data_IF_098707313820
#
_entry.id   IF_098707313820
#
_cell.length_a   1.000
_cell.length_b   1.000
_cell.length_c   1.000
_cell.angle_alpha   90.00
_cell.angle_beta   90.00
_cell.angle_gamma   90.00
#
_symmetry.space_group_name_H-M   'P 1'
#
loop_
_entity.id
_entity.type
_entity.pdbx_description
1 polymer ?
#
# COMPACT_ATOMS: atom_id res chain seq x y z
N UNK A 1 16.38 64.41 22.86
CA UNK A 1 15.78 63.80 21.68
C UNK A 1 17.79 62.70 21.11
N UNK A 2 17.15 61.28 21.20
CA UNK A 2 18.51 60.58 20.87
C UNK A 2 18.00 60.28 20.01
N UNK A 3 18.90 59.91 18.36
CA UNK A 3 18.84 59.67 17.36
C UNK A 3 19.06 58.42 17.11
N UNK A 4 18.75 57.10 16.70
CA UNK A 4 18.84 55.92 16.79
C UNK A 4 19.05 55.60 14.79
N UNK A 5 20.43 55.41 14.23
CA UNK A 5 20.51 55.63 12.89
C UNK A 5 20.16 53.88 12.43
N UNK A 6 19.06 53.88 11.48
CA UNK A 6 18.71 52.61 10.85
C UNK A 6 19.69 51.51 9.86
N UNK A 7 19.78 50.46 9.91
CA UNK A 7 21.07 49.95 9.75
C UNK A 7 20.59 49.65 8.03
N UNK A 8 21.31 49.63 7.21
CA UNK A 8 21.25 49.18 5.60
C UNK A 8 21.39 47.77 5.48
N UNK A 9 20.67 47.53 4.72
CA UNK A 9 21.11 45.90 4.39
C UNK A 9 21.96 45.98 3.13
N UNK A 10 22.95 45.11 3.02
CA UNK A 10 23.44 44.76 1.71
C UNK A 10 22.87 44.22 1.06
N UNK A 11 22.59 44.68 -0.79
CA UNK A 11 21.85 43.46 -2.02
C UNK A 11 22.93 42.70 -2.24
N UNK A 12 22.82 41.25 -2.02
CA UNK A 12 23.44 40.24 -2.59
C UNK A 12 22.35 39.40 -3.80
N UNK A 13 22.80 40.28 -4.92
CA UNK A 13 22.76 39.03 -5.97
C UNK A 13 22.95 37.69 -5.79
N UNK A 14 21.76 37.09 -6.70
CA UNK A 14 21.64 35.75 -6.59
C UNK A 14 23.03 35.08 -8.07
N UNK A 15 23.66 33.95 -8.07
CA UNK A 15 24.36 33.99 -9.19
C UNK A 15 23.46 32.91 -9.41
N UNK A 16 22.85 32.67 -10.61
CA UNK A 16 23.07 31.17 -11.21
C UNK A 16 23.20 30.35 -11.59
N UNK A 17 24.02 29.28 -10.86
CA UNK A 17 24.47 27.87 -11.28
C UNK A 17 23.81 26.73 -11.71
N UNK A 18 23.69 26.16 -13.13
CA UNK A 18 22.46 24.92 -13.04
C UNK A 18 23.49 24.03 -12.72
N UNK A 19 23.01 23.33 -11.45
CA UNK A 19 23.39 22.13 -10.81
C UNK A 19 22.55 21.11 -11.80
N UNK A 20 23.48 20.74 -12.61
CA UNK A 20 23.51 19.53 -13.58
C UNK A 20 22.82 18.19 -12.44
N UNK A 21 21.74 17.74 -12.08
CA UNK A 21 21.49 16.52 -11.50
C UNK A 21 21.36 14.84 -12.72
N UNK A 22 22.10 14.06 -12.26
CA UNK A 22 21.94 12.97 -13.32
C UNK A 22 20.96 12.17 -13.13
N UNK A 23 19.93 12.26 -14.11
CA UNK A 23 18.77 11.54 -14.03
C UNK A 23 19.16 9.86 -13.62
N UNK A 24 19.12 9.57 -12.49
CA UNK A 24 18.95 8.08 -11.87
C UNK A 24 17.76 7.40 -12.26
N UNK A 25 17.73 6.43 -13.70
CA UNK A 25 16.74 6.08 -14.07
C UNK A 25 16.63 4.90 -13.39
N UNK A 26 15.93 5.27 -11.98
CA UNK A 26 15.20 4.09 -11.02
C UNK A 26 14.12 3.48 -11.54
N UNK A 27 14.16 2.30 -11.41
CA UNK A 27 12.92 1.84 -11.82
C UNK A 27 11.62 2.03 -11.18
N UNK A 28 10.78 2.78 -11.28
CA UNK A 28 10.09 3.81 -10.62
C UNK A 28 8.81 2.65 -10.35
N UNK A 29 8.36 2.67 -8.81
CA UNK A 29 7.62 1.67 -8.18
C UNK A 29 6.27 2.37 -8.93
N UNK A 30 5.82 3.83 -8.71
CA UNK A 30 4.79 4.22 -9.02
C UNK A 30 4.15 4.01 -11.08
N UNK A 31 5.45 4.10 -11.46
CA UNK A 31 4.89 3.76 -12.82
C UNK A 31 4.33 2.36 -13.07
N UNK A 32 4.58 1.32 -12.09
CA UNK A 32 4.08 0.08 -12.22
C UNK A 32 2.50 0.40 -11.53
N UNK A 33 2.27 0.84 -10.86
CA UNK A 33 1.02 1.28 -10.11
C UNK A 33 0.07 2.10 -11.05
N UNK A 34 0.23 3.34 -11.61
CA UNK A 34 0.03 4.11 -12.73
C UNK A 34 -0.37 3.02 -14.15
N UNK A 35 0.68 1.70 -14.04
CA UNK A 35 -0.05 0.49 -15.27
C UNK A 35 -0.76 0.25 -14.90
N UNK A 36 -1.02 -0.24 -13.74
CA UNK A 36 -2.11 -1.11 -13.31
C UNK A 36 -3.55 -0.13 -13.78
N UNK A 37 -3.88 0.84 -13.48
CA UNK A 37 -5.27 1.67 -13.71
C UNK A 37 -5.14 1.86 -15.50
N UNK A 38 -4.43 1.49 -15.90
CA UNK A 38 -4.19 1.30 -17.43
C UNK A 38 -4.48 -0.55 -18.45
N UNK A 39 -4.57 -1.49 -17.39
CA UNK A 39 -5.53 -3.01 -17.37
C UNK A 39 -6.56 -2.89 -17.62
N UNK A 40 -7.32 -3.81 -18.85
CA UNK A 40 -8.26 -4.51 -18.54
C UNK A 40 -8.64 -4.67 -18.02
N UNK A 41 -9.71 -4.04 -17.21
CA UNK A 41 -10.80 -4.49 -15.70
C UNK A 41 -11.18 -6.25 -15.90
N UNK A 42 -10.67 -6.97 -16.27
CA UNK A 42 -10.66 -8.16 -16.40
C UNK A 42 -9.66 -9.05 -15.52
N UNK A 43 -10.32 -9.86 -15.06
CA UNK A 43 -9.92 -10.75 -13.59
C UNK A 43 -8.14 -11.29 -13.98
N UNK A 44 -7.41 -11.21 -12.96
CA UNK A 44 -6.29 -11.64 -13.29
C UNK A 44 -6.25 -12.73 -12.53
N UNK A 45 -6.46 -13.98 -13.18
CA UNK A 45 -5.83 -15.21 -12.29
C UNK A 45 -4.54 -15.49 -12.61
N UNK A 46 -3.99 -15.29 -10.97
CA UNK A 46 -2.85 -16.13 -10.52
C UNK A 46 -2.46 -17.12 -10.75
N UNK A 47 -1.66 -17.89 -12.05
CA UNK A 47 -1.93 -19.36 -12.34
C UNK A 47 -0.40 -19.24 -10.91
N UNK A 48 -0.51 -20.13 -10.14
CA UNK A 48 0.90 -20.67 -9.20
C UNK A 48 1.66 -21.20 -10.26
N UNK A 49 2.57 -20.42 -10.23
CA UNK A 49 3.96 -20.38 -10.75
C UNK A 49 4.48 -21.19 -10.14
N UNK A 50 4.77 -22.90 -10.84
CA UNK A 50 5.60 -24.06 -10.16
C UNK A 50 6.81 -23.12 -9.84
N UNK A 51 6.65 -22.85 -8.65
CA UNK A 51 8.24 -22.87 -8.26
C UNK A 51 8.75 -24.23 -8.54
N UNK A 52 10.10 -23.96 -9.38
CA UNK A 52 10.92 -25.26 -9.65
C UNK A 52 11.76 -24.69 -8.81
N UNK A 53 11.46 -26.01 -7.51
CA UNK A 53 12.01 -26.30 -6.61
C UNK A 53 13.51 -27.00 -7.24
N UNK A 54 14.38 -26.70 -8.29
CA UNK A 54 15.18 -27.07 -8.35
C UNK A 54 16.40 -27.44 -6.84
N UNK A 55 15.64 -28.40 -6.03
CA UNK A 55 16.08 -29.69 -5.05
C UNK A 55 16.73 -30.22 -6.25
N UNK A 56 17.76 -29.95 -6.22
CA UNK A 56 19.19 -30.76 -6.43
C UNK A 56 19.46 -31.60 -5.30
N UNK A 57 18.62 -33.03 -5.56
CA UNK A 57 18.86 -33.79 -4.42
C UNK A 57 19.98 -34.39 -5.18
N UNK A 58 21.02 -34.49 -4.70
CA UNK A 58 22.51 -35.49 -4.74
C UNK A 58 22.15 -36.48 -3.92
N UNK A 59 21.70 -37.51 -4.95
CA UNK A 59 21.31 -39.20 -5.00
C UNK A 59 22.56 -39.60 -4.60
N UNK A 60 23.01 -40.13 -3.51
CA UNK A 60 24.21 -40.65 -3.54
C UNK A 60 23.64 -42.32 -3.46
N UNK A 61 23.64 -42.58 -5.11
CA UNK A 61 23.49 -44.09 -5.57
C UNK A 61 24.52 -45.13 -4.74
N UNK A 62 23.58 -46.22 -4.07
CA UNK A 62 24.31 -47.41 -3.81
C UNK A 62 24.19 -48.23 -5.38
N UNK A 63 25.18 -48.99 -6.22
CA UNK A 63 25.20 -49.71 -7.18
C UNK A 63 24.70 -51.03 -6.78
N UNK A 64 23.64 -51.62 -7.46
CA UNK A 64 23.63 -53.01 -8.09
C UNK A 64 23.08 -52.93 -9.42
N UNK A 65 23.53 -53.95 -9.64
CA UNK A 65 23.22 -54.36 -11.34
C UNK A 65 21.75 -54.86 -11.51
N UNK A 66 21.08 -54.70 -12.85
CA UNK A 66 21.33 -56.13 -14.24
C UNK A 66 19.59 -55.76 -14.72
N UNK A 67 19.56 -55.41 -16.36
CA UNK A 67 19.30 -56.26 -17.36
C UNK A 67 17.88 -55.91 -18.00
N UNK A 68 18.41 -54.94 -18.98
CA UNK A 68 17.75 -55.46 -20.13
C UNK A 68 15.84 -54.77 -20.44
N UNK A 69 16.10 -53.99 -21.16
CA UNK A 69 14.84 -54.04 -22.25
C UNK A 69 15.38 -52.81 -23.40
N UNK A 70 15.52 -52.76 -24.58
CA UNK A 70 15.41 -52.06 -25.96
C UNK A 70 14.06 -51.17 -25.79
N UNK A 71 13.53 -49.64 -26.53
CA UNK A 71 14.61 -49.42 -27.57
C UNK A 71 13.54 -48.43 -28.10
N UNK A 72 13.77 -47.07 -28.07
CA UNK A 72 12.93 -46.21 -28.77
C UNK A 72 13.58 -44.59 -28.83
N UNK A 73 14.37 -44.42 -29.55
CA UNK A 73 14.99 -43.27 -30.43
C UNK A 73 14.30 -42.15 -30.37
N UNK A 74 14.35 -40.64 -29.89
CA UNK A 74 13.79 -39.75 -30.35
C UNK A 74 15.12 -38.80 -30.31
N UNK A 75 15.42 -37.80 -31.67
CA UNK A 75 16.67 -37.03 -32.16
C UNK A 75 16.76 -36.19 -31.13
N UNK A 76 17.87 -35.17 -30.14
CA UNK A 76 18.13 -34.51 -30.06
C UNK A 76 18.37 -32.74 -30.56
N UNK A 77 17.48 -31.70 -30.52
CA UNK A 77 17.87 -30.46 -30.91
C UNK A 77 18.59 -29.34 -29.92
N UNK A 78 20.19 -29.68 -30.45
CA UNK A 78 20.78 -29.05 -29.04
C UNK A 78 21.03 -27.44 -29.80
N UNK A 79 20.58 -26.44 -28.64
CA UNK A 79 20.59 -24.89 -29.14
C UNK A 79 21.36 -24.42 -28.02
N UNK A 80 22.91 -24.12 -28.50
CA UNK A 80 23.92 -23.54 -28.09
C UNK A 80 24.02 -22.33 -27.98
N UNK A 81 23.02 -21.46 -26.78
CA UNK A 81 23.33 -20.34 -26.83
C UNK A 81 24.31 -19.55 -26.06
N UNK A 82 25.26 -19.17 -26.37
CA UNK A 82 26.57 -18.51 -25.95
C UNK A 82 26.00 -17.28 -25.26
N UNK A 83 25.93 -17.20 -23.75
CA UNK A 83 25.93 -16.00 -23.00
C UNK A 83 27.31 -15.31 -22.61
N UNK A 84 27.63 -14.32 -23.19
CA UNK A 84 28.47 -13.32 -23.07
C UNK A 84 28.41 -12.79 -21.72
N UNK A 85 29.92 -13.12 -20.54
CA UNK A 85 29.59 -12.54 -19.50
C UNK A 85 29.65 -11.47 -19.20
N UNK A 86 28.64 -10.97 -18.34
CA UNK A 86 28.84 -9.35 -18.13
C UNK A 86 29.38 -8.94 -16.65
N UNK A 87 30.43 -8.57 -16.72
CA UNK A 87 30.71 -7.62 -15.53
C UNK A 87 29.99 -6.64 -14.91
N UNK A 88 29.28 -6.75 -13.66
CA UNK A 88 28.72 -6.46 -13.03
C UNK A 88 29.39 -5.86 -11.50
N UNK A 89 30.07 -4.82 -11.87
CA UNK A 89 30.39 -3.96 -10.72
C UNK A 89 29.50 -3.48 -9.63
N UNK A 90 29.31 -3.99 -9.01
CA UNK A 90 28.80 -3.91 -7.68
C UNK A 90 28.70 -2.07 -6.89
N UNK A 91 27.75 -1.28 -8.00
CA UNK A 91 27.64 -0.04 -7.08
C UNK A 91 26.62 -0.33 -6.21
N UNK A 92 27.40 0.00 -4.81
CA UNK A 92 26.84 -0.30 -3.62
C UNK A 92 25.98 1.43 -3.33
N UNK A 93 24.79 1.88 -3.72
CA UNK A 93 24.49 2.45 -3.24
C UNK A 93 23.21 2.19 -2.00
N UNK A 94 23.28 3.19 -1.25
CA UNK A 94 23.25 3.13 0.06
C UNK A 94 21.27 2.78 0.19
N UNK A 95 21.11 1.57 0.47
CA UNK A 95 20.15 1.22 0.46
C UNK A 95 18.79 1.66 1.27
N UNK A 96 19.13 2.77 2.00
CA UNK A 96 18.50 3.92 3.05
C UNK A 96 17.84 5.15 2.45
N UNK A 97 18.21 5.46 1.32
CA UNK A 97 17.73 6.67 0.12
C UNK A 97 16.27 6.05 -0.15
N UNK A 98 15.44 5.92 0.96
CA UNK A 98 13.72 6.11 0.43
C UNK A 98 13.34 7.29 -0.36
N UNK A 99 13.39 6.93 -1.58
CA UNK A 99 13.19 8.21 -2.47
C UNK A 99 11.60 8.71 -2.25
N UNK A 100 10.75 8.77 -1.30
CA UNK A 100 9.92 9.72 -1.81
C UNK A 100 9.68 10.31 -2.69
N UNK A 101 8.55 9.67 -4.16
CA UNK A 101 8.70 10.20 -5.15
C UNK A 101 7.83 11.56 -5.19
N UNK A 102 7.96 12.89 -5.05
CA UNK A 102 7.42 14.59 -4.43
C UNK A 102 6.12 14.12 -5.75
N UNK A 103 6.10 13.67 -6.44
CA UNK A 103 5.18 13.76 -7.45
C UNK A 103 3.85 13.40 -7.40
N UNK A 104 3.46 12.41 -6.64
CA UNK A 104 2.15 12.12 -5.64
C UNK A 104 2.00 13.46 -4.67
N UNK A 105 2.32 13.63 -4.08
CA UNK A 105 2.98 14.91 -3.60
C UNK A 105 2.78 16.37 -4.24
N UNK A 106 3.28 16.31 -5.54
CA UNK A 106 2.67 17.29 -6.09
C UNK A 106 1.65 17.76 -7.05
N UNK A 107 1.01 16.24 -6.70
CA UNK A 107 -0.58 16.15 -7.44
C UNK A 107 -1.78 16.55 -6.74
N UNK A 108 -1.53 16.01 -5.44
CA UNK A 108 -2.07 16.16 -3.93
C UNK A 108 -1.85 17.68 -4.22
N UNK A 109 -0.79 18.28 -3.84
CA UNK A 109 -0.11 19.89 -3.85
C UNK A 109 -1.05 20.51 -5.03
N UNK A 110 -1.21 19.95 -6.12
CA UNK A 110 -2.18 21.31 -7.03
C UNK A 110 -3.58 20.94 -6.66
N UNK A 111 -4.11 19.61 -6.52
CA UNK A 111 -5.69 19.37 -5.97
C UNK A 111 -6.18 20.58 -5.00
N UNK A 112 -4.87 21.16 -3.61
CA UNK A 112 -5.31 21.46 -3.01
C UNK A 112 -5.08 22.86 -3.57
N UNK A 113 -3.78 23.10 -4.27
CA UNK A 113 -3.62 24.40 -4.95
C UNK A 113 -5.42 25.12 -5.68
N UNK A 114 -5.58 24.44 -6.41
CA UNK A 114 -6.92 24.36 -6.45
C UNK A 114 -8.42 24.32 -5.98
N UNK A 115 -8.51 24.41 -5.18
CA UNK A 115 -9.28 24.59 -3.83
C UNK A 115 -9.34 26.29 -3.89
N UNK A 116 -9.90 26.71 -4.25
CA UNK A 116 -10.96 27.98 -4.26
C UNK A 116 -10.74 28.84 -2.86
N UNK A 117 -9.87 29.06 -2.48
CA UNK A 117 -9.53 29.75 -1.08
C UNK A 117 -10.57 30.81 -1.03
N UNK A 118 -11.40 31.18 -1.70
CA UNK A 118 -12.28 32.47 -1.50
C UNK A 118 -12.81 32.02 -0.16
N UNK A 119 -12.78 33.21 0.96
CA UNK A 119 -13.32 33.76 1.76
C UNK A 119 -14.65 32.96 1.83
N UNK A 120 -15.53 33.25 0.54
CA UNK A 120 -17.15 32.43 1.23
C UNK A 120 -17.32 30.70 0.37
N UNK A 121 -16.21 30.49 0.17
CA UNK A 121 -16.04 28.92 -0.01
C UNK A 121 -15.36 28.10 1.07
N UNK A 122 -14.43 28.92 2.20
CA UNK A 122 -13.70 28.20 3.35
C UNK A 122 -14.75 27.73 4.58
N UNK A 123 -16.14 28.00 4.79
CA UNK A 123 -17.04 27.66 5.56
C UNK A 123 -17.12 25.79 5.13
N UNK A 124 -17.68 25.95 3.68
CA UNK A 124 -18.11 24.50 3.04
C UNK A 124 -16.62 23.74 3.30
N UNK A 125 -15.73 24.36 2.76
CA UNK A 125 -14.22 23.60 3.00
C UNK A 125 -14.10 22.73 3.91
N UNK A 126 -14.12 23.79 5.24
CA UNK A 126 -13.90 23.28 6.92
C UNK A 126 -14.91 22.40 6.73
N UNK A 127 -15.94 22.15 6.59
CA UNK A 127 -16.96 21.72 7.16
C UNK A 127 -16.89 19.99 6.45
N UNK A 128 -16.32 20.33 5.06
CA UNK A 128 -16.03 18.98 4.25
C UNK A 128 -14.72 18.04 5.12
N UNK A 129 -13.81 19.09 5.53
CA UNK A 129 -12.48 18.52 5.84
C UNK A 129 -12.74 17.84 7.54
N UNK A 130 -13.70 18.42 8.29
CA UNK A 130 -13.97 18.19 9.51
C UNK A 130 -15.15 16.78 9.53
N UNK A 131 -15.48 16.85 8.43
CA UNK A 131 -16.63 14.97 7.83
C UNK A 131 -15.67 14.19 7.40
N UNK A 132 -14.50 14.31 7.00
CA UNK A 132 -13.81 13.66 6.39
C UNK A 132 -12.61 12.71 6.91
N UNK A 133 -11.89 13.63 8.22
CA UNK A 133 -11.45 12.87 9.23
C UNK A 133 -11.96 11.68 10.21
N UNK A 134 -13.12 12.13 10.62
CA UNK A 134 -14.28 10.93 11.00
C UNK A 134 -14.59 10.18 10.00
N UNK A 135 -14.74 9.89 9.32
CA UNK A 135 -14.87 9.39 7.90
C UNK A 135 -13.74 8.58 7.50
N UNK A 136 -12.42 8.98 7.21
CA UNK A 136 -11.14 8.34 7.53
C UNK A 136 -10.82 7.17 8.40
N UNK A 137 -11.57 7.67 9.66
CA UNK A 137 -10.93 6.88 11.10
C UNK A 137 -12.05 5.85 10.66
N UNK A 138 -13.45 6.00 10.47
CA UNK A 138 -14.05 5.25 10.47
C UNK A 138 -13.96 3.96 9.40
N UNK A 139 -13.27 4.17 8.41
CA UNK A 139 -13.20 3.26 7.32
C UNK A 139 -11.72 2.25 8.24
N UNK A 140 -11.07 3.19 8.77
CA UNK A 140 -9.77 2.25 9.22
C UNK A 140 -9.52 1.69 10.59
N UNK A 141 -11.06 1.96 11.48
CA UNK A 141 -11.54 1.47 12.12
C UNK A 141 -12.36 0.32 11.64
N UNK A 142 -13.02 0.29 10.47
CA UNK A 142 -13.89 -0.91 10.09
C UNK A 142 -12.56 -1.58 9.42
N UNK A 143 -11.92 -1.79 8.65
CA UNK A 143 -10.57 -2.35 8.41
C UNK A 143 -10.23 -3.60 9.59
N UNK A 144 -9.83 -2.99 10.45
CA UNK A 144 -9.24 -3.71 12.03
C UNK A 144 -10.26 -4.25 12.20
N UNK A 145 -11.63 -3.46 12.40
CA UNK A 145 -12.12 -4.45 13.70
C UNK A 145 -13.68 -5.16 12.99
N UNK A 146 -14.01 -4.80 11.99
CA UNK A 146 -15.18 -4.93 10.83
C UNK A 146 -14.68 -5.53 9.59
N UNK A 147 -13.57 -5.91 9.15
CA UNK A 147 -13.55 -6.19 7.62
C UNK A 147 -14.54 -6.67 6.76
N UNK A 148 -15.31 -7.51 6.93
CA UNK A 148 -16.64 -7.97 6.21
C UNK A 148 -17.00 -7.20 6.02
N UNK A 149 -17.63 -5.45 6.60
CA UNK A 149 -18.09 -4.43 6.37
C UNK A 149 -17.74 -3.24 5.69
N UNK A 150 -16.33 -3.42 5.30
CA UNK A 150 -15.63 -2.34 4.63
C UNK A 150 -16.01 -1.73 3.47
N UNK A 151 -16.43 -2.61 2.63
CA UNK A 151 -16.82 -2.40 1.14
C UNK A 151 -18.27 -1.21 1.85
N UNK A 152 -18.88 -1.98 2.14
CA UNK A 152 -20.20 -0.93 2.80
C UNK A 152 -19.54 0.46 3.41
N UNK A 153 -18.66 0.48 3.78
CA UNK A 153 -18.23 1.79 4.68
C UNK A 153 -17.60 2.44 3.38
N UNK A 154 -16.36 2.26 2.89
CA UNK A 154 -15.69 2.95 2.04
C UNK A 154 -16.24 3.15 0.74
N UNK A 155 -17.02 2.55 0.30
CA UNK A 155 -17.69 2.90 -0.95
C UNK A 155 -19.23 3.30 -0.94
N UNK A 156 -19.71 3.35 0.36
CA UNK A 156 -21.38 4.15 0.78
C UNK A 156 -21.12 4.74 1.68
N UNK A 157 -20.19 6.31 1.18
CA UNK A 157 -20.65 7.60 1.63
C UNK A 157 -21.96 8.01 1.38
N UNK A 158 -23.17 7.71 2.03
CA UNK A 158 -24.38 7.91 1.91
C UNK A 158 -24.67 8.45 3.24
N UNK A 159 -23.87 9.18 3.51
CA UNK A 159 -24.58 10.08 5.18
C UNK A 159 -24.92 11.18 4.74
N UNK A 160 -26.18 11.17 3.90
CA UNK A 160 -27.02 11.81 3.78
C UNK A 160 -27.54 12.58 4.72
N UNK A 161 -26.27 13.69 5.34
CA UNK A 161 -26.64 14.69 6.17
C UNK A 161 -27.61 15.91 5.42
N UNK A 162 -29.18 15.86 5.26
CA UNK A 162 -30.00 16.59 4.79
C UNK A 162 -29.47 16.73 2.73
N UNK A 163 -29.48 18.50 2.13
CA UNK A 163 -29.45 18.56 1.43
C UNK A 163 -27.38 18.29 0.51
N UNK A 164 -26.80 17.51 1.42
CA UNK A 164 -25.60 17.17 1.35
C UNK A 164 -25.27 15.62 0.61
N UNK A 165 -25.72 15.46 -0.82
CA UNK A 165 -25.31 14.51 -1.36
C UNK A 165 -23.58 14.71 -1.55
N UNK A 166 -22.78 13.80 -0.74
CA UNK A 166 -21.70 13.64 -1.38
C UNK A 166 -21.78 12.62 -2.16
N UNK A 167 -22.21 13.20 -3.35
CA UNK A 167 -21.98 11.71 -4.29
C UNK A 167 -21.04 11.75 -4.98
N UNK A 168 -20.09 11.78 -4.32
CA UNK A 168 -18.43 11.22 -4.84
C UNK A 168 -18.04 10.02 -5.32
N UNK A 169 -19.66 8.77 -5.12
CA UNK A 169 -19.18 7.84 -5.48
C UNK A 169 -19.54 7.33 -6.94
N UNK A 170 -18.07 7.31 -7.55
CA UNK A 170 -18.37 6.33 -8.73
C UNK A 170 -18.42 5.06 -8.21
N UNK A 171 -19.23 4.18 -9.30
CA UNK A 171 -19.66 2.95 -8.80
C UNK A 171 -18.11 2.27 -7.64
N UNK A 172 -18.20 1.47 -7.12
CA UNK A 172 -16.87 0.43 -6.32
C UNK A 172 -16.72 -0.04 -7.63
N UNK A 173 -14.71 -0.09 -7.42
CA UNK A 173 -13.95 -0.39 -8.40
C UNK A 173 -14.29 -1.82 -7.87
N UNK A 174 -13.96 -2.57 -9.08
CA UNK A 174 -14.08 -4.26 -8.79
C UNK A 174 -12.91 -4.61 -9.52
N UNK A 175 -12.44 -5.68 -8.86
CA UNK A 175 -11.50 -6.83 -9.10
C UNK A 175 -10.41 -5.85 -8.82
N UNK A 176 -9.33 -5.90 -10.16
CA UNK A 176 -7.77 -5.09 -9.59
C UNK A 176 -7.64 -3.89 -9.40
N UNK A 177 -8.54 -3.02 -9.78
CA UNK A 177 -8.88 -1.80 -9.13
C UNK A 177 -9.12 -1.54 -8.13
N UNK A 178 -10.07 -2.71 -7.44
CA UNK A 178 -10.39 -2.39 -6.11
C UNK A 178 -8.78 -2.86 -5.12
N UNK A 179 -8.63 -3.63 -5.34
CA UNK A 179 -7.25 -3.83 -4.88
C UNK A 179 -5.72 -2.91 -5.02
N UNK A 180 -5.63 -2.49 -5.98
CA UNK A 180 -4.87 -0.82 -6.04
C UNK A 180 -5.62 0.09 -5.05
N UNK A 181 -6.97 0.34 -4.80
CA UNK A 181 -7.15 1.57 -4.05
C UNK A 181 -6.58 0.90 -2.86
N UNK A 182 -6.52 -0.35 -2.30
CA UNK A 182 -6.54 -0.57 -0.90
C UNK A 182 -4.98 -0.63 -0.78
N UNK A 183 -3.98 -0.59 -1.68
CA UNK A 183 -2.18 -0.84 -1.59
C UNK A 183 -2.14 0.83 -0.95
N UNK A 184 -3.02 1.47 -2.09
CA UNK A 184 -2.79 2.96 -1.67
C UNK A 184 -3.39 3.65 -0.78
N UNK A 185 -4.31 3.09 0.02
CA UNK A 185 -5.06 3.69 0.59
C UNK A 185 -5.66 3.01 1.79
N UNK A 186 -5.33 2.18 2.13
CA UNK A 186 -5.70 1.12 3.75
C UNK A 186 -4.86 1.38 4.96
N UNK A 187 -3.30 1.71 4.61
CA UNK A 187 -2.33 1.93 5.78
C UNK A 187 -2.26 3.54 6.13
N UNK A 188 -2.97 4.24 5.08
CA UNK A 188 -3.42 5.63 5.66
C UNK A 188 -4.50 5.63 6.68
N UNK A 189 -5.56 4.53 6.14
CA UNK A 189 -6.48 5.05 7.01
C UNK A 189 -6.60 4.11 8.39
N UNK A 190 -5.73 3.18 8.63
CA UNK A 190 -5.25 2.25 9.89
C UNK A 190 -5.08 3.71 10.92
N UNK A 191 -3.93 4.35 10.38
CA UNK A 191 -2.69 4.92 11.10
C UNK A 191 -3.62 6.19 11.25
N UNK A 192 -4.64 6.35 10.02
CA UNK A 192 -5.82 7.62 11.36
C UNK A 192 -6.57 7.07 12.08
N UNK A 193 -6.82 6.08 12.11
CA UNK A 193 -7.95 5.42 12.85
C UNK A 193 -6.99 5.28 14.58
N UNK A 194 -5.44 4.61 14.29
CA UNK A 194 -4.76 4.48 15.30
C UNK A 194 -4.95 5.51 16.36
N UNK A 195 -4.37 6.76 15.68
CA UNK A 195 -4.10 7.99 15.93
C UNK A 195 -5.25 8.64 16.61
N UNK A 196 -6.77 8.26 15.72
CA UNK A 196 -7.94 8.87 16.56
C UNK A 196 -7.81 8.49 17.76
N UNK A 197 -7.76 6.81 18.30
CA UNK A 197 -7.92 5.69 19.16
C UNK A 197 -6.93 6.53 20.21
N UNK A 198 -5.25 6.77 20.00
CA UNK A 198 -4.32 7.09 20.71
C UNK A 198 -4.37 8.70 20.94
N UNK A 199 -5.30 9.88 20.87
CA UNK A 199 -5.62 11.20 20.72
C UNK A 199 -6.74 10.72 21.92
N UNK A 200 -8.05 9.98 21.90
CA UNK A 200 -9.00 9.73 22.54
C UNK A 200 -8.46 8.89 23.76
N UNK A 201 -7.44 8.29 24.00
CA UNK A 201 -6.95 7.10 24.62
C UNK A 201 -6.19 8.41 25.77
N UNK A 202 -5.39 9.20 25.07
CA UNK A 202 -4.72 10.51 25.73
C UNK A 202 -5.82 11.16 26.25
N UNK A 203 -6.30 11.71 26.26
CA UNK A 203 -7.51 12.85 26.26
C UNK A 203 -8.02 12.04 27.96
N UNK A 204 -8.27 11.16 27.78
CA UNK A 204 -9.08 10.02 28.74
C UNK A 204 -8.08 9.78 30.01
N UNK A 205 -6.98 9.56 30.06
CA UNK A 205 -5.91 9.27 30.60
C UNK A 205 -5.30 10.44 31.87
N UNK A 206 -6.18 11.89 31.74
CA UNK A 206 -5.86 12.79 32.83
C UNK A 206 -6.17 12.55 34.36
N UNK A 207 -6.99 10.89 34.64
CA UNK A 207 -7.42 10.75 35.76
C UNK A 207 -6.77 8.93 36.12
N UNK A 208 -7.09 8.68 37.48
CA UNK A 208 -6.46 7.12 37.89
C UNK A 208 -7.96 6.31 37.53
N UNK A 209 -8.62 6.95 37.75
CA UNK A 209 -9.84 5.78 36.78
C UNK A 209 -10.12 5.79 35.43
N UNK A 210 -9.11 6.90 34.99
CA UNK A 210 -9.43 7.04 33.57
C UNK A 210 -8.26 5.95 32.72
N UNK A 211 -7.57 5.75 33.29
CA UNK A 211 -6.23 5.06 33.14
C UNK A 211 -6.87 3.74 32.61
N UNK A 212 -7.22 2.91 33.55
CA UNK A 212 -7.83 1.94 33.90
C UNK A 212 -8.96 1.79 32.15
N UNK A 213 -9.87 2.73 32.20
CA UNK A 213 -11.05 3.15 30.87
C UNK A 213 -10.01 3.13 29.48
N UNK A 214 -8.75 3.93 29.70
CA UNK A 214 -8.61 3.81 28.43
C UNK A 214 -7.78 2.57 28.04
N UNK A 215 -6.61 1.99 29.10
CA UNK A 215 -6.80 0.37 28.86
C UNK A 215 -7.53 -0.57 28.16
N UNK A 216 -8.54 -0.28 28.98
CA UNK A 216 -9.88 -1.20 28.42
C UNK A 216 -10.06 -0.70 26.88
N UNK A 217 -10.11 0.06 26.39
CA UNK A 217 -10.48 0.62 25.18
C UNK A 217 -9.57 -0.13 24.29
N UNK A 218 -8.36 0.48 24.20
CA UNK A 218 -7.03 -0.13 23.93
C UNK A 218 -7.29 -2.02 23.87
N UNK A 219 -7.10 -2.67 25.08
CA UNK A 219 -7.65 -4.00 24.76
C UNK A 219 -8.59 -4.54 24.28
N UNK A 220 -9.79 -3.62 23.79
CA UNK A 220 -11.01 -3.84 23.53
C UNK A 220 -10.64 -4.31 21.62
N UNK A 221 -10.20 -3.13 21.46
CA UNK A 221 -9.69 -3.05 20.27
C UNK A 221 -8.92 -3.82 19.46
N UNK A 222 -7.37 -4.41 20.15
CA UNK A 222 -6.83 -5.51 20.11
C UNK A 222 -7.61 -6.67 20.09
N UNK A 223 -8.31 -7.10 20.81
CA UNK A 223 -9.44 -8.20 20.63
C UNK A 223 -10.17 -8.48 19.94
N UNK A 224 -11.11 -7.48 19.47
CA UNK A 224 -11.74 -7.32 18.07
C UNK A 224 -10.79 -7.36 17.05
N UNK A 225 -10.11 -6.78 17.03
CA UNK A 225 -8.70 -6.76 15.64
C UNK A 225 -8.65 -8.31 15.57
N UNK A 226 -7.92 -9.04 16.98
CA UNK A 226 -7.95 -10.26 16.57
C UNK A 226 -8.58 -11.36 16.18
N UNK A 227 -9.82 -11.01 16.79
CA UNK A 227 -11.28 -11.97 16.59
C UNK A 227 -11.80 -11.85 15.40
N UNK A 228 -11.95 -10.27 14.94
CA UNK A 228 -12.01 -10.10 13.44
C UNK A 228 -11.42 -11.02 11.91
N UNK A 229 -10.04 -11.37 12.71
CA UNK A 229 -9.36 -11.81 11.66
C UNK A 229 -8.67 -13.13 11.75
N UNK A 230 -8.97 -14.32 13.12
CA UNK A 230 -8.49 -14.95 13.27
C UNK A 230 -9.38 -16.09 12.57
N UNK A 231 -10.90 -15.93 11.81
CA UNK A 231 -11.22 -16.49 11.17
C UNK A 231 -10.99 -16.98 9.83
N UNK A 232 -10.21 -15.71 8.88
CA UNK A 232 -9.37 -15.10 7.44
C UNK A 232 -8.83 -16.51 7.70
N UNK A 233 -9.27 -17.23 6.30
CA UNK A 233 -8.17 -18.76 5.97
C UNK A 233 -7.29 -18.11 4.78
N UNK A 234 -6.06 -17.65 5.24
CA UNK A 234 -5.34 -17.28 4.25
C UNK A 234 -5.52 -18.07 3.27
N UNK A 235 -5.82 -19.31 2.93
CA UNK A 235 -5.69 -20.66 1.76
C UNK A 235 -4.02 -20.82 1.12
N UNK A 236 -3.54 -20.59 2.45
CA UNK A 236 -2.15 -21.04 2.21
C UNK A 236 -1.97 -22.79 1.80
N UNK A 237 -2.46 -23.51 2.78
CA UNK A 237 -2.20 -24.64 2.69
C UNK A 237 -3.19 -25.68 1.40
N UNK A 238 -4.56 -25.25 1.12
CA UNK A 238 -5.58 -26.26 0.65
C UNK A 238 -5.13 -26.16 -1.07
N UNK A 239 -4.59 -27.51 -1.32
CA UNK A 239 -4.04 -27.46 -2.98
C UNK A 239 -5.30 -27.31 -3.89
N UNK A 240 -6.52 -27.00 -3.94
CA UNK A 240 -8.19 -26.81 -4.68
C UNK A 240 -8.99 -25.41 -4.06
N UNK A 241 -8.01 -24.61 -3.09
CA UNK A 241 -9.50 -23.33 -2.76
C UNK A 241 -8.95 -21.92 -3.53
N UNK A 242 -7.39 -22.17 -4.15
CA UNK A 242 -7.09 -20.81 -5.24
C UNK A 242 -7.39 -20.61 -6.72
N UNK A 243 -7.92 -21.86 -7.07
CA UNK A 243 -8.06 -22.16 -8.34
C UNK A 243 -9.31 -21.45 -8.27
N UNK A 244 -9.43 -19.85 -9.07
CA UNK A 244 -10.70 -19.23 -9.36
C UNK A 244 -11.20 -17.88 -8.80
N UNK A 245 -10.55 -17.36 -7.51
CA UNK A 245 -10.96 -16.25 -6.59
C UNK A 245 -9.81 -15.16 -7.04
N UNK A 246 -10.76 -14.30 -7.53
CA UNK A 246 -10.14 -13.41 -8.14
C UNK A 246 -9.16 -12.14 -7.40
N UNK A 247 -8.23 -11.63 -7.74
CA UNK A 247 -7.44 -10.32 -6.95
C UNK A 247 -8.79 -9.72 -6.97
N UNK A 248 -8.94 -8.93 -5.71
CA UNK A 248 -9.87 -7.74 -5.27
C UNK A 248 -11.01 -8.18 -5.73
N UNK A 249 -11.74 -9.39 -4.98
CA UNK A 249 -12.95 -9.52 -4.89
C UNK A 249 -13.12 -9.47 -3.50
N UNK A 250 -11.95 -9.83 -2.94
CA UNK A 250 -12.04 -9.69 -1.45
C UNK A 250 -10.79 -8.97 -0.83
N UNK A 251 -11.73 -7.91 -0.15
CA UNK A 251 -11.20 -6.80 0.66
C UNK A 251 -10.40 -6.98 1.69
N UNK A 252 -10.40 -8.37 2.36
CA UNK A 252 -9.20 -8.80 3.55
C UNK A 252 -8.48 -9.37 2.49
N UNK A 253 -8.52 -10.31 2.01
CA UNK A 253 -7.26 -10.60 1.07
C UNK A 253 -6.21 -9.48 0.38
N UNK A 254 -7.01 -8.37 -0.09
CA UNK A 254 -5.94 -7.64 -0.77
C UNK A 254 -5.66 -6.58 0.62
N UNK A 255 -6.22 -6.07 1.54
CA UNK A 255 -6.00 -5.85 2.64
C UNK A 255 -4.70 -6.64 3.37
N UNK A 256 -4.97 -7.78 3.61
CA UNK A 256 -3.77 -8.40 4.08
C UNK A 256 -2.80 -8.92 3.57
N UNK A 257 -2.58 -8.96 2.07
CA UNK A 257 -1.60 -8.45 1.28
C UNK A 257 -0.57 -7.14 1.44
N UNK A 258 -1.33 -5.94 1.31
CA UNK A 258 -0.72 -4.83 1.80
C UNK A 258 -0.28 -4.32 2.79
N UNK A 259 -0.86 -4.52 4.05
CA UNK A 259 -0.33 -4.94 5.42
C UNK A 259 1.04 -6.16 5.08
N UNK A 260 0.66 -7.19 4.75
CA UNK A 260 1.70 -8.04 4.89
C UNK A 260 3.29 -7.31 4.18
N UNK A 261 2.97 -7.17 2.78
CA UNK A 261 4.00 -6.14 2.18
C UNK A 261 4.72 -5.21 2.93
N UNK A 262 3.86 -4.27 3.60
CA UNK A 262 4.62 -3.22 4.56
C UNK A 262 5.13 -3.57 5.61
N UNK A 263 4.54 -4.96 6.59
CA UNK A 263 5.33 -5.09 7.37
C UNK A 263 6.91 -5.82 7.24
N UNK A 264 6.80 -6.76 6.48
CA UNK A 264 7.85 -7.88 5.95
C UNK A 264 9.04 -7.10 5.69
N UNK A 265 8.50 -5.81 4.78
CA UNK A 265 9.47 -4.87 4.35
C UNK A 265 9.99 -6.15 3.18
N UNK A 266 9.64 -6.99 2.31
CA UNK A 266 9.97 -7.72 1.63
C UNK A 266 10.04 -6.94 0.36
N UNK A 267 11.25 -6.20 0.15
CA UNK A 267 11.19 -5.47 -0.88
C UNK A 267 11.69 -6.78 -2.37
N UNK A 268 10.71 -7.19 -3.33
CA UNK A 268 10.87 -7.50 -4.33
C UNK A 268 11.66 -7.19 -5.28
#
# INVERSE_FOLDING_TARGET
MIAIPSPSMPNSSPEDSPVFFPEVEGFNNHSRASSLYNLPNAPICISPSVATTESEASEMQPLTNSSTHMDSTVPLSSSSVMSPAQDQASNIQDPLALDYDYTELQYTFSAIRSLDLTPAKLPALFSKLVCFVPWCALVGGTILLFPAHIASVAFSPGIGIGNFNLDYVSPPPKGIHRFVHWTECAIAHIMIFLAAVGFGTWHLAGTVTSVALAGALVAIVIAQTVSAWQGFDFGVGGPGRREGKQLGEDDMESIWMVVRMHILGEEN
#
